data_IF_363015085002
#
_entry.id   IF_363015085002
#
_cell.length_a   1.000
_cell.length_b   1.000
_cell.length_c   1.000
_cell.angle_alpha   90.00
_cell.angle_beta   90.00
_cell.angle_gamma   90.00
#
_symmetry.space_group_name_H-M   'P 1'
#
loop_
_entity.id
_entity.type
_entity.pdbx_description
1 polymer ?
#
# COMPACT_ATOMS: atom_id res chain seq x y z
N UNK A 1 -22.21 5.72 42.57
CA UNK A 1 -22.91 4.59 43.25
C UNK A 1 -23.07 4.31 44.58
N UNK A 2 -20.98 4.54 44.52
CA UNK A 2 -20.58 3.93 46.26
C UNK A 2 -20.97 5.27 47.18
N UNK A 3 -20.47 6.09 47.09
CA UNK A 3 -20.99 7.54 48.27
C UNK A 3 -22.55 7.76 47.95
N UNK A 4 -23.14 7.29 47.23
CA UNK A 4 -24.94 7.63 47.25
C UNK A 4 -25.79 6.36 48.16
N UNK A 5 -24.48 5.65 47.72
CA UNK A 5 -25.20 3.83 48.74
C UNK A 5 -24.55 4.24 50.43
N UNK A 6 -23.59 5.41 50.90
CA UNK A 6 -22.80 5.55 52.20
C UNK A 6 -23.69 6.81 52.66
N UNK A 7 -24.15 8.00 51.98
CA UNK A 7 -25.47 8.92 52.01
C UNK A 7 -26.56 7.98 52.27
N UNK A 8 -26.69 6.99 51.82
CA UNK A 8 -28.06 6.76 52.53
C UNK A 8 -28.12 5.82 53.76
N UNK A 9 -26.85 4.94 53.57
CA UNK A 9 -26.87 4.56 55.11
C UNK A 9 -26.49 5.30 56.32
N UNK A 10 -25.48 6.45 56.24
CA UNK A 10 -25.91 7.20 57.20
C UNK A 10 -27.07 8.12 57.39
N UNK A 11 -27.79 8.28 56.19
CA UNK A 11 -29.25 8.63 56.74
C UNK A 11 -29.88 7.72 57.48
N UNK A 12 -30.00 6.46 56.71
CA UNK A 12 -30.98 5.12 57.45
C UNK A 12 -30.32 5.10 59.19
N UNK A 13 -29.18 5.14 59.08
CA UNK A 13 -28.77 5.02 60.94
C UNK A 13 -29.27 6.41 61.79
N UNK A 14 -29.12 7.59 60.77
CA UNK A 14 -29.59 8.85 61.39
C UNK A 14 -31.26 8.76 61.89
N UNK A 15 -31.72 8.17 60.59
CA UNK A 15 -33.14 8.29 61.30
C UNK A 15 -33.60 7.28 62.22
N UNK A 16 -33.25 6.22 62.04
CA UNK A 16 -33.36 4.82 62.78
C UNK A 16 -32.65 4.59 64.14
N UNK A 17 -31.42 4.30 63.87
CA UNK A 17 -30.77 3.80 65.02
C UNK A 17 -30.06 4.89 66.23
N UNK A 18 -30.42 6.22 66.18
CA UNK A 18 -30.28 7.33 67.26
C UNK A 18 -31.62 7.12 68.33
N UNK A 19 -32.67 6.36 68.34
CA UNK A 19 -33.22 6.17 69.36
C UNK A 19 -33.06 6.22 70.55
N UNK A 20 -31.80 6.26 70.75
CA UNK A 20 -30.92 6.17 72.27
C UNK A 20 -31.78 7.44 73.01
N UNK A 21 -32.06 7.49 74.42
CA UNK A 21 -32.40 8.44 75.40
C UNK A 21 -31.09 9.26 75.83
N UNK A 22 -29.46 9.31 75.77
CA UNK A 22 -29.02 9.63 76.51
C UNK A 22 -27.64 10.52 74.77
N UNK A 23 -27.89 11.81 75.12
CA UNK A 23 -26.86 12.40 74.60
C UNK A 23 -26.83 12.91 73.26
N UNK A 24 -27.06 11.67 72.60
CA UNK A 24 -26.53 11.59 70.86
C UNK A 24 -27.94 12.52 69.85
N UNK A 25 -29.45 12.90 70.84
CA UNK A 25 -29.75 13.53 70.17
C UNK A 25 -29.87 15.04 69.52
N UNK A 26 -28.58 15.50 70.14
CA UNK A 26 -27.93 16.77 69.88
C UNK A 26 -27.61 16.61 68.36
N UNK A 27 -26.71 15.67 68.10
CA UNK A 27 -25.99 15.85 66.85
C UNK A 27 -26.75 15.19 65.52
N UNK A 28 -28.60 14.75 65.69
CA UNK A 28 -29.05 14.26 65.21
C UNK A 28 -29.22 14.90 64.02
N UNK A 29 -29.59 16.16 63.90
CA UNK A 29 -29.31 16.84 62.80
C UNK A 29 -28.75 17.28 62.06
N UNK A 30 -27.54 17.17 62.66
CA UNK A 30 -26.28 17.29 62.15
C UNK A 30 -25.59 15.91 60.89
N UNK A 31 -25.83 14.66 61.74
CA UNK A 31 -26.03 13.45 60.62
C UNK A 31 -26.76 13.36 59.76
N UNK A 32 -28.01 13.95 60.29
CA UNK A 32 -29.20 14.35 59.13
C UNK A 32 -28.68 14.56 57.78
N UNK A 33 -28.18 16.03 57.94
CA UNK A 33 -27.86 17.32 57.13
C UNK A 33 -26.39 16.35 56.45
N UNK A 34 -25.82 16.22 57.02
CA UNK A 34 -24.24 15.17 56.58
C UNK A 34 -24.76 14.23 55.50
N UNK A 35 -25.71 13.17 55.48
CA UNK A 35 -25.65 12.05 55.43
C UNK A 35 -26.79 12.58 53.58
N UNK A 36 -27.62 13.51 54.06
CA UNK A 36 -28.07 13.89 52.97
C UNK A 36 -27.17 15.22 52.06
N UNK A 37 -26.49 15.57 52.28
CA UNK A 37 -25.12 16.56 51.59
C UNK A 37 -24.87 15.43 51.27
N UNK A 38 -23.77 14.42 51.70
CA UNK A 38 -23.26 13.04 51.38
C UNK A 38 -24.17 12.58 49.80
N UNK A 39 -25.50 12.41 50.28
CA UNK A 39 -26.35 11.36 49.31
C UNK A 39 -26.48 12.52 47.78
N UNK A 40 -26.90 13.58 48.20
CA UNK A 40 -26.80 14.73 46.75
C UNK A 40 -25.85 14.64 46.26
N UNK A 41 -24.14 14.35 46.84
CA UNK A 41 -23.00 14.97 46.29
C UNK A 41 -22.80 13.17 45.56
N UNK A 42 -23.13 12.35 46.26
CA UNK A 42 -23.08 10.75 45.44
C UNK A 42 -23.80 10.58 43.97
N UNK A 43 -25.74 11.67 44.30
CA UNK A 43 -26.04 11.38 43.64
C UNK A 43 -25.75 12.30 42.07
N UNK A 44 -25.29 13.37 42.18
CA UNK A 44 -24.70 14.36 41.28
C UNK A 44 -23.53 13.55 40.30
N UNK A 45 -22.87 13.27 41.39
CA UNK A 45 -21.11 12.62 40.74
C UNK A 45 -21.61 11.15 40.06
N UNK A 46 -23.18 10.45 40.13
CA UNK A 46 -23.84 9.20 39.36
C UNK A 46 -24.03 9.40 38.53
N UNK A 47 -24.96 11.07 38.48
CA UNK A 47 -25.63 11.13 36.99
C UNK A 47 -24.27 12.14 35.92
N UNK A 48 -23.42 12.41 36.44
CA UNK A 48 -22.59 12.89 35.50
C UNK A 48 -21.53 11.80 34.96
N UNK A 49 -21.53 11.81 33.49
CA UNK A 49 -21.21 10.69 32.58
C UNK A 49 -19.99 11.42 31.78
N UNK A 50 -18.76 11.18 32.03
CA UNK A 50 -17.27 11.82 30.44
C UNK A 50 -17.39 10.78 29.66
N UNK A 51 -17.26 10.96 28.80
CA UNK A 51 -17.06 10.15 27.05
C UNK A 51 -16.02 10.94 26.59
N UNK A 52 -15.52 10.51 26.58
CA UNK A 52 -14.25 10.42 25.64
C UNK A 52 -14.19 10.69 23.92
N UNK A 53 -13.28 11.74 23.92
CA UNK A 53 -13.33 11.89 22.39
C UNK A 53 -12.80 10.70 21.71
N UNK A 54 -13.74 11.07 20.23
CA UNK A 54 -13.70 9.90 19.21
C UNK A 54 -14.45 8.58 19.56
N UNK A 55 -15.20 8.95 20.89
CA UNK A 55 -15.87 7.57 21.54
C UNK A 55 -17.46 8.20 21.65
N UNK A 56 -18.65 7.14 21.71
CA UNK A 56 -19.61 7.33 22.00
C UNK A 56 -20.18 6.20 22.53
N UNK A 57 -21.00 6.61 23.96
CA UNK A 57 -21.52 6.07 25.06
C UNK A 57 -22.97 5.33 24.47
N UNK A 58 -23.09 3.89 24.73
CA UNK A 58 -24.22 3.17 24.34
C UNK A 58 -24.61 3.31 25.81
N UNK A 59 -25.96 3.21 25.75
CA UNK A 59 -26.90 3.34 27.45
C UNK A 59 -27.39 2.29 27.68
N UNK A 60 -27.07 1.50 28.58
CA UNK A 60 -27.76 0.13 29.24
C UNK A 60 -28.62 0.46 30.40
N UNK A 61 -30.28 0.18 30.80
CA UNK A 61 -30.84 0.33 31.76
C UNK A 61 -31.20 -0.80 31.96
N UNK A 62 -30.41 -1.50 33.00
CA UNK A 62 -30.81 -2.71 33.51
C UNK A 62 -31.02 -4.18 32.66
N UNK A 63 -30.04 -4.01 31.71
CA UNK A 63 -29.91 -4.98 30.52
C UNK A 63 -30.76 -4.21 28.96
N UNK A 64 -31.52 -3.51 29.12
CA UNK A 64 -31.55 -3.09 27.72
C UNK A 64 -31.12 -1.89 27.43
N UNK A 65 -30.87 -2.44 26.42
CA UNK A 65 -30.32 -1.25 25.25
C UNK A 65 -30.86 -0.05 25.40
N UNK A 66 -30.67 1.15 25.43
CA UNK A 66 -31.21 2.49 24.81
C UNK A 66 -31.26 2.84 23.85
N UNK A 67 -31.86 3.17 22.54
CA UNK A 67 -31.76 4.06 21.15
C UNK A 67 -31.03 4.96 21.22
N UNK A 68 -30.38 5.70 22.25
CA UNK A 68 -30.41 7.15 22.50
C UNK A 68 -28.59 6.80 23.25
N UNK A 69 -27.75 7.92 21.93
CA UNK A 69 -26.21 7.38 22.45
C UNK A 69 -26.42 9.12 22.81
N UNK A 70 -24.64 8.59 23.49
CA UNK A 70 -24.11 9.73 24.23
C UNK A 70 -23.07 10.07 23.42
N UNK A 71 -23.05 11.29 23.21
CA UNK A 71 -21.89 11.69 22.46
C UNK A 71 -20.63 12.14 23.13
N UNK A 72 -19.20 12.77 22.70
CA UNK A 72 -18.30 12.75 23.39
C UNK A 72 -18.68 14.23 24.63
N UNK A 73 -17.79 14.21 25.54
CA UNK A 73 -17.76 15.24 26.86
C UNK A 73 -18.68 14.78 27.60
N UNK A 74 -19.23 15.94 28.29
CA UNK A 74 -19.82 15.59 30.04
C UNK A 74 -21.77 15.18 29.65
N UNK A 75 -21.83 14.30 29.95
CA UNK A 75 -23.57 14.01 29.49
C UNK A 75 -23.98 13.34 30.70
N UNK A 76 -25.65 14.01 31.31
CA UNK A 76 -26.07 14.23 32.05
C UNK A 76 -27.12 12.72 31.61
N UNK A 77 -26.89 11.76 32.56
CA UNK A 77 -27.20 10.25 32.51
C UNK A 77 -27.91 10.09 33.83
N UNK A 78 -29.27 9.16 33.50
CA UNK A 78 -29.59 8.15 34.88
C UNK A 78 -28.72 7.41 35.30
N UNK A 79 -28.69 7.64 36.85
CA UNK A 79 -27.68 6.75 37.83
C UNK A 79 -27.48 5.31 37.87
N UNK A 80 -28.58 5.04 37.13
CA UNK A 80 -28.86 3.41 36.83
C UNK A 80 -28.41 2.97 35.91
N UNK A 81 -28.08 3.44 34.83
CA UNK A 81 -27.45 3.52 33.60
C UNK A 81 -25.92 2.79 33.84
N UNK A 82 -25.71 2.17 33.22
CA UNK A 82 -24.50 0.93 32.68
C UNK A 82 -24.26 1.58 30.84
N UNK A 83 -22.71 2.16 31.06
CA UNK A 83 -22.39 3.09 29.49
C UNK A 83 -21.12 2.24 29.03
N UNK A 84 -21.69 1.50 27.88
CA UNK A 84 -20.47 1.16 26.96
C UNK A 84 -19.92 1.82 25.82
N UNK A 85 -18.86 2.18 26.43
CA UNK A 85 -18.03 3.24 25.19
C UNK A 85 -17.62 2.43 23.83
N UNK A 86 -17.88 3.27 22.75
CA UNK A 86 -17.67 2.16 20.72
C UNK A 86 -17.14 3.62 20.72
N UNK A 87 -15.56 2.96 20.16
CA UNK A 87 -14.84 3.70 19.78
C UNK A 87 -15.38 4.33 17.89
N UNK A 88 -15.85 5.43 17.78
CA UNK A 88 -16.08 6.14 16.08
C UNK A 88 -15.26 6.72 15.31
N UNK A 89 -13.81 6.57 15.81
CA UNK A 89 -12.98 6.49 14.93
C UNK A 89 -12.67 5.67 14.07
N UNK A 90 -11.76 6.21 12.88
CA UNK A 90 -10.84 5.16 11.80
C UNK A 90 -10.51 3.74 12.59
N UNK A 91 -11.17 2.62 12.17
CA UNK A 91 -10.46 1.53 13.13
C UNK A 91 -9.57 0.68 11.58
N UNK A 92 -8.19 -0.13 11.81
CA UNK A 92 -7.91 -0.73 11.12
C UNK A 92 -8.10 -2.47 11.25
N UNK A 93 -7.83 -3.37 10.56
CA UNK A 93 -8.17 -4.69 10.65
C UNK A 93 -7.51 -5.13 9.45
N UNK A 94 -5.97 -5.73 10.00
CA UNK A 94 -4.73 -6.18 8.91
C UNK A 94 -4.99 -7.90 8.91
N UNK A 95 -5.39 -8.46 7.96
CA UNK A 95 -5.31 -9.85 7.60
C UNK A 95 -3.87 -10.27 7.09
N UNK A 96 -2.40 -10.53 8.04
CA UNK A 96 -1.59 -10.75 7.28
C UNK A 96 -0.84 -12.25 7.78
N UNK A 97 -0.19 -13.19 6.62
CA UNK A 97 0.70 -14.24 6.79
C UNK A 97 1.59 -13.71 7.65
N UNK A 98 2.23 -12.78 8.04
CA UNK A 98 3.02 -11.71 8.46
C UNK A 98 2.66 -11.74 9.78
N UNK A 99 3.33 -12.17 11.01
CA UNK A 99 3.32 -12.42 12.43
C UNK A 99 3.52 -10.46 12.80
N UNK A 100 4.10 -10.12 12.22
CA UNK A 100 4.63 -8.68 12.85
C UNK A 100 3.31 -7.38 12.43
N UNK A 101 2.81 -7.92 11.29
CA UNK A 101 2.26 -7.30 10.84
C UNK A 101 0.16 -7.24 10.93
N UNK A 102 0.21 -8.41 11.44
CA UNK A 102 -1.63 -9.05 11.82
C UNK A 102 -1.87 -8.92 13.01
N UNK A 103 -3.19 -8.53 13.18
CA UNK A 103 -3.78 -7.94 14.75
C UNK A 103 -3.86 -9.08 15.47
N UNK A 104 -3.57 -10.34 14.47
CA UNK A 104 -3.45 -11.68 15.63
C UNK A 104 -1.92 -11.98 15.54
N UNK A 105 -1.31 -12.96 16.50
CA UNK A 105 -0.07 -13.34 16.33
C UNK A 105 0.01 -14.70 16.24
N UNK A 106 -0.98 -14.66 14.73
CA UNK A 106 -1.08 -16.32 14.02
C UNK A 106 -1.10 -15.88 12.39
N UNK A 107 -1.15 -16.60 11.69
CA UNK A 107 -1.31 -16.70 10.04
C UNK A 107 -2.44 -16.28 9.95
N UNK A 108 -2.83 -15.24 9.82
CA UNK A 108 -4.31 -14.69 9.27
C UNK A 108 -4.54 -14.30 7.52
N UNK A 109 -3.59 -14.74 7.10
CA UNK A 109 -3.68 -14.43 5.79
C UNK A 109 -5.09 -15.22 4.52
N UNK A 110 -5.65 -14.47 4.12
CA UNK A 110 -6.53 -15.14 3.11
C UNK A 110 -5.92 -16.08 2.21
N UNK A 111 -6.28 -17.59 2.18
CA UNK A 111 -6.15 -18.19 1.39
C UNK A 111 -7.20 -18.57 0.18
N UNK A 112 -7.31 -18.22 -1.17
CA UNK A 112 -8.57 -18.34 -1.87
C UNK A 112 -7.97 -19.26 -3.24
N UNK A 113 -8.64 -20.04 -3.27
CA UNK A 113 -9.06 -20.27 -5.28
C UNK A 113 -9.64 -19.62 -6.09
N UNK A 114 -8.58 -19.14 -7.17
CA UNK A 114 -8.83 -18.37 -8.39
C UNK A 114 -9.70 -19.04 -8.88
N UNK A 115 -9.96 -18.29 -10.44
CA UNK A 115 -10.89 -19.35 -11.25
C UNK A 115 -10.31 -20.24 -11.86
N UNK A 116 -8.57 -20.33 -12.11
CA UNK A 116 -8.24 -21.07 -12.69
C UNK A 116 -7.38 -22.23 -11.74
N UNK A 117 -8.50 -22.69 -10.85
CA UNK A 117 -8.07 -23.74 -9.47
C UNK A 117 -6.75 -23.13 -8.77
N UNK A 118 -5.96 -22.64 -8.85
CA UNK A 118 -4.81 -22.21 -8.40
C UNK A 118 -5.19 -21.48 -6.30
N UNK A 119 -4.20 -22.22 -5.67
CA UNK A 119 -4.64 -21.12 -4.25
C UNK A 119 -3.61 -19.98 -4.37
N UNK A 120 -4.00 -19.37 -4.10
CA UNK A 120 -3.73 -17.66 -3.78
C UNK A 120 -3.78 -17.06 -2.16
N UNK A 121 -2.56 -16.32 -1.75
CA UNK A 121 -2.86 -16.20 -1.08
C UNK A 121 -2.90 -14.12 -0.77
N UNK A 122 -3.85 -13.98 0.14
CA UNK A 122 -4.41 -12.63 0.39
C UNK A 122 -3.87 -11.55 1.06
N UNK A 123 -3.23 -10.80 1.59
CA UNK A 123 -2.96 -9.89 2.44
C UNK A 123 -3.70 -8.69 2.31
N UNK A 124 -4.69 -8.28 3.11
CA UNK A 124 -5.30 -7.19 3.29
C UNK A 124 -5.90 -6.19 4.32
N UNK A 125 -5.71 -5.04 4.63
CA UNK A 125 -6.53 -4.20 5.41
C UNK A 125 -7.65 -3.39 4.93
N UNK A 126 -8.56 -3.53 5.88
CA UNK A 126 -9.80 -3.02 6.03
C UNK A 126 -9.97 -1.33 6.99
N UNK A 127 -10.13 -0.77 6.66
CA UNK A 127 -10.35 0.88 7.03
C UNK A 127 -11.32 1.18 7.48
N UNK A 128 -11.86 1.11 8.32
CA UNK A 128 -13.60 0.99 9.02
C UNK A 128 -13.75 1.77 10.45
N UNK A 129 -15.48 2.39 10.30
CA UNK A 129 -15.52 3.11 11.36
C UNK A 129 -16.96 2.77 11.65
N UNK A 130 -17.70 3.20 12.45
CA UNK A 130 -18.81 2.60 13.22
C UNK A 130 -19.79 3.98 12.80
N UNK A 131 -20.80 4.23 12.41
CA UNK A 131 -22.27 5.33 12.63
C UNK A 131 -22.49 5.14 13.78
N UNK A 132 -21.77 6.54 14.77
CA UNK A 132 -22.38 7.10 15.82
C UNK A 132 -23.87 6.47 16.33
N UNK A 133 -24.90 6.73 15.39
CA UNK A 133 -26.20 6.42 15.70
C UNK A 133 -26.15 4.87 15.98
N UNK A 134 -25.69 4.10 15.14
CA UNK A 134 -25.63 2.81 14.82
C UNK A 134 -25.24 1.95 15.85
N UNK A 135 -24.52 2.44 16.82
CA UNK A 135 -23.54 2.00 17.80
C UNK A 135 -24.68 1.06 18.87
N UNK A 136 -26.03 1.75 19.16
CA UNK A 136 -26.57 0.58 19.97
C UNK A 136 -27.37 -0.30 19.52
N UNK A 137 -27.41 -0.31 18.08
CA UNK A 137 -28.03 -1.53 17.48
C UNK A 137 -26.90 -2.13 16.96
N UNK A 138 -25.97 -2.47 16.43
CA UNK A 138 -24.20 -2.93 16.89
C UNK A 138 -23.87 -3.77 17.88
N UNK A 139 -24.11 -2.73 19.32
CA UNK A 139 -24.13 -3.30 20.34
C UNK A 139 -25.05 -4.23 20.95
N UNK A 140 -26.19 -4.31 20.78
CA UNK A 140 -27.48 -5.39 21.04
C UNK A 140 -27.20 -5.97 19.99
N UNK A 141 -27.01 -6.39 18.96
CA UNK A 141 -27.15 -7.47 18.08
C UNK A 141 -25.58 -8.72 17.82
N UNK A 142 -24.44 -7.05 17.74
CA UNK A 142 -23.36 -8.16 17.76
C UNK A 142 -22.69 -8.05 18.94
N UNK A 143 -22.39 -6.93 19.74
CA UNK A 143 -21.78 -7.00 21.16
C UNK A 143 -20.34 -6.08 20.49
N UNK A 144 -19.45 -6.12 21.51
CA UNK A 144 -18.38 -5.46 21.11
C UNK A 144 -16.97 -5.39 20.51
N UNK A 145 -17.27 -6.61 20.42
CA UNK A 145 -16.51 -7.90 19.28
C UNK A 145 -17.25 -7.84 17.76
N UNK A 146 -17.37 -7.00 17.49
CA UNK A 146 -18.25 -7.30 15.45
C UNK A 146 -16.65 -6.84 15.08
N UNK A 147 -15.97 -6.60 15.01
CA UNK A 147 -14.56 -6.81 14.40
C UNK A 147 -14.24 -8.43 14.67
N UNK A 148 -14.74 -9.31 14.89
CA UNK A 148 -14.50 -10.65 15.17
C UNK A 148 -15.56 -11.91 14.46
N UNK A 149 -16.77 -10.62 14.52
CA UNK A 149 -17.57 -11.31 14.28
C UNK A 149 -18.59 -10.56 13.09
N UNK A 150 -18.11 -9.70 12.82
CA UNK A 150 -18.52 -9.15 11.25
C UNK A 150 -17.40 -8.63 10.50
N UNK A 151 -16.48 -7.58 10.52
CA UNK A 151 -15.74 -7.32 10.11
C UNK A 151 -14.68 -8.24 9.14
N UNK A 152 -14.19 -9.53 10.08
CA UNK A 152 -13.40 -10.16 9.67
C UNK A 152 -14.30 -11.32 8.65
N UNK A 153 -15.49 -12.01 8.92
CA UNK A 153 -15.91 -12.89 8.19
C UNK A 153 -16.27 -12.40 7.03
N UNK A 154 -16.72 -11.28 6.81
CA UNK A 154 -17.51 -10.21 5.82
C UNK A 154 -16.35 -10.26 4.70
N UNK A 155 -15.22 -10.21 5.10
CA UNK A 155 -14.28 -9.23 4.30
C UNK A 155 -13.50 -10.98 3.59
N UNK A 156 -13.44 -11.92 4.60
CA UNK A 156 -13.17 -13.13 3.97
C UNK A 156 -14.21 -13.87 2.90
N UNK A 157 -15.11 -13.70 2.99
CA UNK A 157 -16.38 -13.89 2.27
C UNK A 157 -16.32 -13.58 0.89
N UNK A 158 -16.12 -11.99 1.17
CA UNK A 158 -16.33 -11.06 -0.13
C UNK A 158 -15.11 -11.22 -0.74
N UNK A 159 -13.51 -11.30 -0.32
CA UNK A 159 -12.62 -11.85 -1.06
C UNK A 159 -12.29 -13.26 -2.14
N UNK A 160 -13.26 -14.02 -1.08
CA UNK A 160 -13.37 -15.68 -1.45
C UNK A 160 -14.01 -15.29 -2.27
N UNK A 161 -15.18 -15.05 -2.79
CA UNK A 161 -16.27 -14.63 -3.93
C UNK A 161 -15.48 -14.50 -4.59
N UNK A 162 -15.21 -12.78 -4.47
CA UNK A 162 -14.40 -12.21 -5.97
C UNK A 162 -13.06 -12.89 -6.61
N UNK A 163 -12.27 -13.23 -5.70
CA UNK A 163 -11.35 -14.13 -5.85
C UNK A 163 -11.36 -15.29 -7.39
N UNK A 164 -12.71 -15.69 -7.14
CA UNK A 164 -13.11 -17.04 -8.30
C UNK A 164 -13.43 -16.27 -10.10
N UNK A 165 -13.70 -15.31 -9.52
CA UNK A 165 -13.86 -14.39 -11.25
C UNK A 165 -12.39 -13.93 -12.03
N UNK A 166 -11.48 -14.21 -11.38
CA UNK A 166 -10.05 -14.34 -11.96
C UNK A 166 -8.91 -14.70 -12.12
N UNK A 167 -8.05 -15.24 -12.82
CA UNK A 167 -7.45 -16.34 -12.83
C UNK A 167 -5.76 -15.35 -12.02
N UNK A 168 -4.98 -16.35 -11.72
CA UNK A 168 -4.25 -15.99 -10.39
C UNK A 168 -3.37 -15.05 -10.82
N UNK A 169 -2.68 -15.04 -11.96
CA UNK A 169 -1.26 -14.09 -13.02
C UNK A 169 -2.77 -13.06 -12.72
N UNK A 170 -3.47 -12.43 -13.26
CA UNK A 170 -4.44 -11.53 -13.18
C UNK A 170 -4.76 -10.68 -12.44
N UNK A 171 -5.30 -11.57 -10.88
CA UNK A 171 -5.21 -11.00 -9.53
C UNK A 171 -3.33 -10.35 -9.32
N UNK A 172 -2.59 -11.10 -9.89
CA UNK A 172 -0.99 -10.39 -9.70
C UNK A 172 -0.96 -9.18 -10.46
N UNK A 173 -1.57 -9.15 -11.46
CA UNK A 173 -0.60 -8.38 -12.52
C UNK A 173 -2.25 -7.22 -13.10
N UNK A 174 -2.72 -6.87 -14.04
CA UNK A 174 -3.21 -6.45 -14.83
C UNK A 174 -4.63 -5.99 -14.30
N UNK A 175 -5.38 -7.15 -13.82
CA UNK A 175 -6.92 -6.74 -13.04
C UNK A 175 -6.70 -6.40 -11.30
N UNK A 176 -5.51 -6.30 -11.00
CA UNK A 176 -5.65 -6.09 -9.58
C UNK A 176 -6.57 -4.89 -8.71
N UNK A 177 -6.55 -3.59 -9.72
CA UNK A 177 -7.36 -2.49 -9.30
C UNK A 177 -9.10 -3.10 -9.28
N UNK A 178 -9.61 -3.97 -10.86
CA UNK A 178 -11.19 -4.32 -10.95
C UNK A 178 -11.12 -5.03 -9.78
N UNK A 179 -10.03 -6.03 -9.28
CA UNK A 179 -10.42 -7.20 -8.21
C UNK A 179 -11.06 -6.30 -6.68
N UNK A 180 -9.93 -5.54 -6.54
CA UNK A 180 -9.93 -4.49 -4.70
C UNK A 180 -11.28 -3.86 -5.27
N UNK A 181 -11.47 -3.19 -6.31
CA UNK A 181 -13.15 -2.89 -6.29
C UNK A 181 -14.30 -3.57 -6.23
N UNK A 182 -14.23 -4.71 -6.55
CA UNK A 182 -15.10 -5.82 -6.55
C UNK A 182 -15.51 -5.89 -5.35
N UNK A 183 -14.46 -6.57 -4.39
CA UNK A 183 -14.23 -6.41 -3.45
C UNK A 183 -14.91 -5.50 -2.04
N UNK A 184 -14.16 -4.71 -2.31
CA UNK A 184 -14.74 -2.87 -2.14
C UNK A 184 -16.39 -2.92 -2.15
N UNK A 185 -16.92 -3.31 -3.11
CA UNK A 185 -18.52 -3.41 -3.36
C UNK A 185 -19.27 -3.84 -2.84
N UNK A 186 -18.59 -5.63 -2.53
CA UNK A 186 -19.13 -6.55 -1.98
C UNK A 186 -19.46 -6.24 -0.04
N UNK A 187 -18.01 -5.60 0.20
CA UNK A 187 -17.93 -5.27 1.22
C UNK A 187 -18.94 -4.17 1.64
N UNK A 188 -19.05 -3.06 1.29
CA UNK A 188 -19.43 -2.04 1.49
C UNK A 188 -20.94 -2.40 1.50
N UNK A 189 -21.73 -3.19 1.22
CA UNK A 189 -23.00 -3.29 1.03
C UNK A 189 -23.50 -4.16 2.33
N UNK A 190 -22.54 -4.99 2.47
CA UNK A 190 -23.27 -5.69 4.14
C UNK A 190 -22.34 -4.89 5.04
N UNK A 191 -21.58 -4.16 4.78
CA UNK A 191 -21.07 -3.08 6.01
C UNK A 191 -22.15 -2.33 6.55
N UNK A 192 -23.07 -1.60 5.35
CA UNK A 192 -23.21 -0.12 5.46
C UNK A 192 -25.19 -1.17 5.99
N UNK A 193 -25.69 -1.99 5.81
CA UNK A 193 -26.54 -2.87 6.58
C UNK A 193 -26.60 -3.08 7.98
N UNK A 194 -25.14 -2.83 8.61
CA UNK A 194 -25.28 -3.01 9.77
C UNK A 194 -24.63 -2.19 10.76
N UNK A 195 -24.33 -0.93 10.07
CA UNK A 195 -24.40 0.61 10.40
C UNK A 195 -22.32 0.79 10.38
N UNK A 196 -21.62 -0.20 9.88
CA UNK A 196 -20.38 0.48 9.74
C UNK A 196 -20.01 0.88 8.53
N UNK A 197 -19.15 1.82 8.19
CA UNK A 197 -18.58 2.30 7.55
C UNK A 197 -17.32 1.98 6.73
N UNK A 198 -17.26 1.15 5.67
CA UNK A 198 -16.13 1.26 5.10
C UNK A 198 -15.24 2.29 4.45
N UNK A 199 -14.11 2.39 5.16
CA UNK A 199 -13.81 3.66 4.92
C UNK A 199 -12.58 3.36 3.59
N UNK A 200 -11.56 2.17 3.56
CA UNK A 200 -10.95 2.36 2.05
C UNK A 200 -10.47 0.29 2.49
N UNK A 201 -10.58 -0.32 1.66
CA UNK A 201 -10.07 -1.51 1.58
C UNK A 201 -8.20 -1.44 0.59
N UNK A 202 -7.73 -1.56 1.17
CA UNK A 202 -6.06 -1.64 0.70
C UNK A 202 -5.53 -3.45 0.71
N UNK A 203 -5.24 -3.66 -0.75
CA UNK A 203 -5.14 -5.05 -1.20
C UNK A 203 -3.49 -4.97 -0.96
N UNK A 204 -2.78 -5.80 -0.02
CA UNK A 204 -1.62 -5.15 0.34
C UNK A 204 -0.04 -6.29 -0.39
N UNK A 205 -0.85 -7.12 -0.58
CA UNK A 205 -0.06 -8.46 -1.27
C UNK A 205 -0.87 -9.47 -1.75
N UNK A 206 -0.34 -9.80 -2.76
CA UNK A 206 -1.41 -10.96 -3.58
C UNK A 206 0.16 -11.86 -3.58
N UNK A 207 0.38 -13.13 -3.15
CA UNK A 207 1.43 -13.99 -3.02
C UNK A 207 0.56 -15.79 -4.24
N UNK A 208 1.34 -16.13 -5.13
CA UNK A 208 1.29 -17.14 -5.65
C UNK A 208 2.45 -17.97 -5.23
N UNK A 209 1.50 -19.62 -5.58
CA UNK A 209 2.08 -20.60 -5.35
C UNK A 209 3.89 -20.67 -6.19
N UNK A 210 4.94 -20.88 -5.44
CA UNK A 210 6.35 -20.74 -6.24
C UNK A 210 6.18 -21.78 -7.57
N UNK A 211 5.35 -22.32 -8.18
CA UNK A 211 5.60 -23.35 -9.05
C UNK A 211 5.05 -22.42 -10.15
N UNK A 212 3.88 -21.64 -10.33
CA UNK A 212 3.42 -20.63 -10.85
C UNK A 212 4.14 -19.22 -11.29
N UNK A 213 4.66 -19.01 -10.09
CA UNK A 213 5.54 -17.63 -9.75
C UNK A 213 6.70 -18.11 -10.86
N UNK A 214 7.55 -19.16 -11.03
CA UNK A 214 8.97 -19.75 -11.77
C UNK A 214 8.49 -19.93 -13.16
N UNK A 215 6.90 -20.51 -13.50
CA UNK A 215 6.38 -20.27 -14.96
C UNK A 215 6.13 -18.80 -15.51
N UNK A 216 5.91 -17.98 -14.60
CA UNK A 216 5.93 -17.18 -14.94
C UNK A 216 7.33 -16.15 -15.26
N UNK A 217 7.86 -16.15 -14.62
CA UNK A 217 9.64 -15.77 -14.59
C UNK A 217 10.37 -16.36 -16.01
N UNK A 218 10.21 -17.41 -16.30
CA UNK A 218 10.36 -18.64 -17.27
C UNK A 218 9.85 -17.36 -18.40
N UNK A 219 8.29 -17.84 -18.77
CA UNK A 219 7.56 -16.80 -19.91
C UNK A 219 8.32 -15.29 -19.85
N UNK A 220 8.60 -14.45 -18.72
CA UNK A 220 8.74 -13.65 -18.90
C UNK A 220 10.52 -13.35 -19.40
N UNK A 221 11.32 -14.38 -19.03
CA UNK A 221 12.50 -14.54 -19.60
C UNK A 221 12.58 -14.54 -20.85
N UNK A 222 12.00 -15.77 -21.25
CA UNK A 222 12.08 -16.13 -22.76
C UNK A 222 11.32 -14.99 -23.70
N UNK A 223 10.05 -14.14 -22.84
CA UNK A 223 9.68 -12.79 -24.11
C UNK A 223 10.66 -11.96 -24.50
N UNK A 224 11.08 -11.58 -22.79
CA UNK A 224 12.52 -10.31 -22.75
C UNK A 224 13.87 -10.82 -23.92
N UNK A 225 14.32 -12.26 -23.59
CA UNK A 225 15.11 -13.14 -25.19
C UNK A 225 14.62 -12.72 -26.56
N UNK A 226 13.20 -12.82 -26.91
CA UNK A 226 12.38 -12.53 -28.08
C UNK A 226 13.34 -11.46 -28.44
N UNK A 227 12.98 -10.37 -27.87
CA UNK A 227 12.95 -8.75 -27.86
C UNK A 227 14.11 -9.05 -28.16
N UNK A 228 15.24 -8.92 -27.48
CA UNK A 228 16.41 -8.67 -27.01
C UNK A 228 16.79 -8.99 -28.55
N UNK A 229 16.48 -10.64 -28.60
CA UNK A 229 16.89 -11.11 -30.40
C UNK A 229 16.20 -9.87 -31.47
N UNK A 230 15.28 -9.91 -31.65
CA UNK A 230 14.20 -8.92 -32.51
C UNK A 230 15.32 -7.80 -32.78
N UNK A 231 15.92 -6.63 -31.37
CA UNK A 231 16.96 -6.01 -30.72
C UNK A 231 17.97 -5.87 -32.14
N UNK A 232 18.85 -6.80 -31.66
CA UNK A 232 19.92 -7.63 -32.35
C UNK A 232 19.96 -7.63 -34.06
N UNK A 233 18.78 -8.17 -34.36
CA UNK A 233 18.60 -8.61 -35.86
C UNK A 233 17.93 -7.27 -36.29
N UNK A 234 17.52 -6.67 -35.66
CA UNK A 234 17.65 -4.95 -36.08
C UNK A 234 18.98 -4.08 -36.55
N UNK A 235 19.81 -4.43 -35.04
CA UNK A 235 20.95 -3.84 -35.69
C UNK A 235 21.73 -3.90 -36.31
N UNK A 236 21.72 -5.61 -36.52
CA UNK A 236 22.16 -6.24 -38.02
C UNK A 236 22.19 -5.93 -39.14
N UNK A 237 20.40 -5.79 -39.06
CA UNK A 237 20.24 -5.41 -40.91
C UNK A 237 20.69 -3.74 -40.89
N UNK A 238 20.66 -3.23 -39.75
CA UNK A 238 20.97 -1.38 -40.66
C UNK A 238 23.00 -1.34 -40.22
N UNK A 239 24.07 -2.52 -39.84
CA UNK A 239 24.86 -2.25 -39.75
C UNK A 239 25.10 -2.90 -41.18
N UNK A 240 24.38 -3.86 -41.66
CA UNK A 240 24.88 -4.57 -43.18
C UNK A 240 23.95 -3.69 -43.95
N UNK A 241 23.33 -2.33 -43.93
CA UNK A 241 22.56 -1.56 -44.54
C UNK A 241 23.97 -0.46 -44.71
N UNK A 242 24.36 0.09 -43.97
CA UNK A 242 24.92 0.95 -43.60
C UNK A 242 27.05 0.76 -44.12
N UNK A 243 27.03 -0.86 -44.11
CA UNK A 243 28.58 -1.04 -44.49
C UNK A 243 27.98 -1.14 -46.00
N UNK A 244 26.69 -1.45 -46.36
CA UNK A 244 26.72 -1.77 -48.37
C UNK A 244 26.99 -0.21 -48.75
N UNK A 245 26.21 0.51 -47.94
CA UNK A 245 25.98 2.46 -48.82
C UNK A 245 27.54 3.01 -48.51
N UNK A 246 28.20 2.51 -47.70
CA UNK A 246 29.91 3.13 -47.29
C UNK A 246 30.82 2.08 -48.83
N UNK A 247 30.46 0.75 -48.92
CA UNK A 247 30.71 0.55 -50.05
C UNK A 247 30.93 0.85 -51.54
N UNK A 248 29.22 1.16 -51.52
CA UNK A 248 28.50 1.52 -52.65
C UNK A 248 29.18 3.31 -52.31
N UNK A 249 29.46 4.08 -52.01
CA UNK A 249 30.37 5.07 -51.50
C UNK A 249 31.68 5.19 -51.92
N UNK A 250 32.48 4.15 -51.21
CA UNK A 250 33.75 3.72 -52.14
C UNK A 250 33.72 3.50 -53.49
N UNK A 251 32.99 3.06 -53.96
CA UNK A 251 33.08 2.11 -55.20
C UNK A 251 32.64 3.64 -56.56
N UNK A 252 31.43 4.18 -55.76
CA UNK A 252 31.58 5.28 -56.77
C UNK A 252 32.49 6.41 -56.91
N UNK A 253 32.82 6.66 -55.57
CA UNK A 253 34.14 7.63 -55.48
C UNK A 253 35.24 7.39 -56.15
N UNK A 254 35.99 5.86 -56.67
CA UNK A 254 36.73 5.27 -56.97
C UNK A 254 36.28 5.61 -58.83
N UNK A 255 35.50 5.35 -59.11
CA UNK A 255 34.88 5.47 -60.36
C UNK A 255 35.26 7.17 -60.46
N UNK A 256 34.41 7.75 -59.75
CA UNK A 256 34.73 9.31 -60.52
C UNK A 256 35.86 9.48 -60.37
N UNK A 257 37.28 9.00 -59.32
CA UNK A 257 38.29 8.99 -59.69
C UNK A 257 39.49 8.39 -60.68
N UNK A 258 38.96 7.51 -61.22
CA UNK A 258 39.42 6.45 -62.62
C UNK A 258 38.68 7.65 -63.59
N UNK A 259 37.31 7.83 -63.99
CA UNK A 259 37.30 9.07 -64.92
C UNK A 259 37.83 10.03 -65.22
N UNK A 260 38.64 10.56 -63.79
CA UNK A 260 39.14 11.86 -64.17
C UNK A 260 40.69 11.92 -64.18
N UNK A 261 41.11 10.38 -64.09
CA UNK A 261 42.42 10.52 -63.68
C UNK A 261 43.03 9.95 -64.86
N UNK A 262 43.43 11.05 -65.62
CA UNK A 262 45.04 10.85 -67.01
C UNK A 262 46.25 10.83 -66.79
N UNK A 263 46.83 10.36 -67.47
CA UNK A 263 48.07 9.65 -67.11
C UNK A 263 49.00 11.35 -66.77
N UNK A 264 48.48 12.09 -67.17
CA UNK A 264 48.76 13.56 -66.99
C UNK A 264 48.87 13.80 -65.14
N UNK A 265 47.58 13.79 -65.03
CA UNK A 265 46.80 13.86 -63.16
C UNK A 265 47.74 13.16 -62.85
N UNK A 266 48.30 12.01 -62.73
CA UNK A 266 48.87 11.04 -62.29
C UNK A 266 50.36 11.96 -61.70
N UNK A 267 51.02 11.70 -63.35
CA UNK A 267 52.33 12.59 -63.42
C UNK A 267 52.64 14.44 -62.06
N UNK A 268 51.32 14.79 -62.75
CA UNK A 268 51.59 15.70 -61.74
C UNK A 268 51.37 15.79 -59.92
N UNK A 269 50.52 14.96 -59.77
CA UNK A 269 50.48 14.33 -58.21
C UNK A 269 51.80 13.44 -57.78
N UNK A 270 52.54 12.57 -58.79
CA UNK A 270 53.49 12.49 -57.93
C UNK A 270 54.39 13.32 -57.89
N UNK A 271 54.86 14.61 -58.47
CA UNK A 271 55.21 15.89 -58.64
C UNK A 271 55.32 17.00 -56.80
N UNK A 272 53.75 16.57 -57.04
CA UNK A 272 53.16 17.12 -55.81
C UNK A 272 53.95 16.66 -54.67
N UNK A 273 53.81 15.21 -54.49
CA UNK A 273 53.91 14.88 -53.41
C UNK A 273 55.85 14.63 -53.26
N UNK A 274 56.39 14.50 -54.76
CA UNK A 274 57.74 14.29 -54.56
C UNK A 274 58.35 15.72 -53.62
N UNK A 275 57.09 17.05 -53.85
CA UNK A 275 57.87 18.38 -53.57
C UNK A 275 57.51 18.40 -52.19
N UNK A 276 56.07 17.73 -52.10
CA UNK A 276 56.12 17.41 -50.08
C UNK A 276 56.89 17.08 -49.42
N UNK A 277 57.89 15.59 -49.81
CA UNK A 277 58.48 15.06 -49.12
C UNK A 277 59.80 16.23 -49.10
N UNK A 278 60.70 16.91 -50.29
CA UNK A 278 61.71 17.56 -49.98
C UNK A 278 61.56 17.99 -48.98
N UNK A 279 60.42 18.65 -48.84
CA UNK A 279 59.92 19.96 -47.49
C UNK A 279 59.72 19.33 -46.47
N UNK A 280 59.36 18.01 -46.03
CA UNK A 280 59.18 17.58 -44.76
C UNK A 280 60.29 17.70 -43.90
N UNK A 281 60.04 17.79 -42.32
CA UNK A 281 61.26 18.05 -41.23
C UNK A 281 62.02 16.93 -41.09
N UNK A 282 61.53 15.66 -41.91
CA UNK A 282 61.84 13.88 -41.25
C UNK A 282 62.55 13.64 -42.46
N UNK A 283 63.72 13.70 -42.56
CA UNK A 283 64.46 12.82 -43.56
C UNK A 283 64.49 11.36 -43.34
N UNK A 284 63.40 10.90 -44.33
CA UNK A 284 63.83 9.55 -44.45
C UNK A 284 64.22 9.10 -45.75
N UNK A 285 65.09 8.08 -45.94
CA UNK A 285 65.47 7.74 -47.69
C UNK A 285 64.22 6.80 -47.95
N UNK A 286 63.76 7.67 -48.82
CA UNK A 286 62.31 7.10 -49.09
C UNK A 286 63.14 6.70 -51.14
N UNK A 287 63.22 5.32 -51.22
CA UNK A 287 63.32 5.08 -52.38
C UNK A 287 62.27 4.45 -53.11
N UNK A 288 61.38 5.89 -54.07
CA UNK A 288 60.11 5.21 -54.95
C UNK A 288 60.69 4.47 -56.23
N UNK A 289 60.26 2.85 -56.32
CA UNK A 289 61.01 1.99 -57.34
C UNK A 289 60.38 3.14 -58.67
N UNK A 290 61.28 2.89 -59.60
CA UNK A 290 61.24 2.96 -60.65
C UNK A 290 60.87 2.50 -62.08
N UNK A 291 59.07 2.59 -62.56
CA UNK A 291 58.53 1.86 -63.33
C UNK A 291 59.26 2.64 -64.26
N UNK A 292 59.15 1.98 -66.02
CA UNK A 292 60.16 2.42 -67.17
C UNK A 292 59.91 3.90 -67.38
N UNK A 293 59.32 4.63 -66.54
CA UNK A 293 59.54 6.01 -67.25
C UNK A 293 59.62 7.40 -65.65
N UNK A 294 60.18 6.88 -64.69
CA UNK A 294 60.34 7.67 -63.29
C UNK A 294 62.44 7.40 -63.14
N UNK A 295 63.10 8.69 -63.62
CA UNK A 295 64.07 8.15 -62.62
C UNK A 295 64.25 8.20 -60.85
N UNK A 296 64.84 6.71 -60.82
CA UNK A 296 65.51 6.99 -59.62
C UNK A 296 65.78 8.26 -58.25
N UNK A 297 65.05 8.44 -57.79
CA UNK A 297 64.72 9.63 -57.01
C UNK A 297 65.53 9.20 -55.06
N UNK A 298 66.73 9.66 -54.91
CA UNK A 298 67.36 9.45 -53.74
C UNK A 298 67.20 10.74 -53.36
N UNK A 299 66.91 10.51 -52.07
CA UNK A 299 66.61 12.47 -50.98
C UNK A 299 67.58 11.08 -49.99
N UNK A 300 69.08 11.68 -50.01
CA UNK A 300 69.81 11.60 -48.76
C UNK A 300 69.62 12.30 -47.61
N UNK A 301 70.26 12.19 -46.21
CA UNK A 301 70.11 12.53 -45.20
C UNK A 301 71.33 13.79 -44.96
N UNK A 302 71.26 14.79 -45.27
CA UNK A 302 72.09 15.91 -44.94
C UNK A 302 71.99 16.49 -43.81
N UNK A 303 72.94 16.23 -43.02
CA UNK A 303 73.32 16.74 -42.00
C UNK A 303 72.62 18.31 -41.61
#
# INVERSE_FOLDING_TARGET
>A
MFLLAIGLIILGISIFGLKSPVGVGRFRKSFITLGLLVSLIGFLTATIRQIDAGHVGVQILFGKVQPTVLYEGLNFVNPFVEIKQMSIQTQSYTMSGSTDEAVRKHDDAIRVLSRDGLEVTIDLTVLYRIYPDQAPKIYREIGLNYQDKIIRPVTRTGIRESATYYDAISLFSDKREEFEQKIREKIFDEFQKRGIVLERLLVRNITLPQSVKESIERKITAVQEAQRMEYVLQKERQEAERKRVEAQGIADAQRIINSGLSDKILQFELIKVQKELVNSPNSKIIILGGGKQSPPFIIGDGK
#
